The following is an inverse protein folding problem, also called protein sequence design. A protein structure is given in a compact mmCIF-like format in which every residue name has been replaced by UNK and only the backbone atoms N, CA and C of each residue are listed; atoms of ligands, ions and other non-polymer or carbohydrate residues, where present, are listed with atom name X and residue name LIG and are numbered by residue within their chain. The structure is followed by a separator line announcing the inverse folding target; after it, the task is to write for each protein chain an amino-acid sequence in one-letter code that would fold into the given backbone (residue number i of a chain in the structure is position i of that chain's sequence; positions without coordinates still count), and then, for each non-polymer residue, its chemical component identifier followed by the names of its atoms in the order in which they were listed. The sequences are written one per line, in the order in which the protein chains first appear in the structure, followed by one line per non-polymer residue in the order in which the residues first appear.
data_IF_665214802973
#
_entry.id   IF_665214802973
#
_cell.length_a   1.000
_cell.length_b   1.000
_cell.length_c   1.000
_cell.angle_alpha   90.00
_cell.angle_beta   90.00
_cell.angle_gamma   90.00
#
_symmetry.space_group_name_H-M   'P 1'
#
loop_
_entity.id
_entity.type
_entity.pdbx_description
1 polymer ?
#
# COMPACT_ATOMS: atom_id res chain seq x y z
N UNK A 1 -9.45 6.04 -7.89
CA UNK A 1 -8.69 6.14 -6.30
C UNK A 1 -9.08 7.28 -5.71
N UNK A 2 -9.82 8.25 -6.11
CA UNK A 2 -10.33 9.50 -5.12
C UNK A 2 -10.53 9.19 -3.68
N UNK A 3 -12.02 8.61 -4.04
CA UNK A 3 -13.11 7.92 -3.09
C UNK A 3 -12.30 7.23 -1.99
N UNK A 4 -11.39 5.67 -2.60
CA UNK A 4 -10.89 5.42 -1.76
C UNK A 4 -9.85 5.61 -0.95
N UNK A 5 -9.42 6.67 -1.42
CA UNK A 5 -8.09 7.40 -0.51
C UNK A 5 -8.76 7.99 0.53
N UNK A 6 -9.84 8.98 0.36
CA UNK A 6 -10.84 9.12 1.65
C UNK A 6 -11.47 8.08 2.97
N UNK A 7 -11.59 7.01 2.05
CA UNK A 7 -12.14 6.02 2.95
C UNK A 7 -10.90 5.52 3.48
N UNK A 8 -9.64 5.23 2.90
CA UNK A 8 -8.18 4.90 3.61
C UNK A 8 -7.91 6.13 4.62
N UNK A 9 -7.76 7.06 4.52
CA UNK A 9 -7.68 8.24 5.71
C UNK A 9 -8.94 7.95 6.69
N UNK A 10 -9.63 7.62 6.44
CA UNK A 10 -11.02 7.56 7.19
C UNK A 10 -10.91 6.40 8.31
N UNK A 11 -10.65 5.16 7.88
CA UNK A 11 -9.59 4.15 8.67
C UNK A 11 -8.87 4.02 9.38
N UNK A 12 -7.57 4.96 8.59
CA UNK A 12 -6.73 4.71 10.06
C UNK A 12 -6.52 5.67 10.96
N UNK A 13 -8.08 6.67 10.67
CA UNK A 13 -7.71 7.74 11.52
C UNK A 13 -8.63 7.60 12.54
N UNK A 14 -10.06 6.85 12.28
CA UNK A 14 -11.33 6.30 13.35
C UNK A 14 -11.24 4.67 13.71
N UNK A 15 -10.66 4.28 13.17
CA UNK A 15 -10.41 2.44 13.50
C UNK A 15 -9.11 2.56 14.96
N UNK A 16 -9.68 3.69 16.26
CA UNK A 16 -9.10 3.13 17.11
C UNK A 16 -7.65 2.84 17.13
N UNK A 17 -7.07 2.81 15.98
CA UNK A 17 -5.78 2.21 16.19
C UNK A 17 -5.92 0.44 15.63
N UNK A 18 -6.71 -0.42 15.45
CA UNK A 18 -6.93 -1.40 14.78
C UNK A 18 -6.65 -1.63 13.27
N UNK A 19 -6.47 -0.75 12.51
CA UNK A 19 -5.92 -0.44 11.25
C UNK A 19 -5.12 0.03 11.17
N UNK A 20 -3.55 -0.60 11.06
CA UNK A 20 -2.01 -0.24 10.36
C UNK A 20 -1.93 0.23 8.92
N UNK A 21 -2.36 -0.51 8.09
CA UNK A 21 -2.47 -0.50 6.95
C UNK A 21 -3.36 -0.43 6.02
N UNK A 22 -3.66 0.65 5.39
CA UNK A 22 -5.04 0.11 4.15
C UNK A 22 -4.18 -0.28 2.86
N UNK A 23 -4.51 -0.95 1.85
CA UNK A 23 -3.82 -1.63 0.73
C UNK A 23 -5.40 -1.16 -0.27
N UNK A 24 -5.35 -0.22 -1.08
CA UNK A 24 -6.33 -0.20 -2.19
C UNK A 24 -6.07 -0.79 -3.50
N UNK A 25 -6.29 -1.36 -4.16
CA UNK A 25 -6.26 -2.30 -5.60
C UNK A 25 -7.35 -1.55 -6.76
N UNK A 26 -6.81 -0.79 -7.71
CA UNK A 26 -7.82 -0.41 -8.95
C UNK A 26 -7.19 -1.35 -9.86
N UNK A 27 -8.48 -1.97 -10.44
CA UNK A 27 -8.29 -2.86 -11.68
C UNK A 27 -8.85 -2.50 -12.91
N UNK A 28 -8.27 -2.37 -14.15
CA UNK A 28 -8.91 -2.21 -14.98
C UNK A 28 -8.53 -3.01 -16.26
N UNK A 29 -9.59 -4.05 -16.80
CA UNK A 29 -9.20 -4.98 -17.46
C UNK A 29 -8.78 -4.33 -18.83
N UNK A 30 -9.84 -3.57 -19.63
CA UNK A 30 -9.87 -2.34 -21.18
C UNK A 30 -8.03 -2.49 -21.23
N UNK A 31 -7.60 -1.94 -20.48
CA UNK A 31 -6.06 -0.88 -20.41
C UNK A 31 -5.12 -1.72 -20.00
N UNK A 32 -5.28 -3.09 -19.75
CA UNK A 32 -4.70 -4.01 -18.89
C UNK A 32 -3.70 -3.40 -17.70
N UNK A 33 -4.56 -2.31 -16.43
CA UNK A 33 -3.71 -1.67 -15.51
C UNK A 33 -4.22 -1.73 -14.21
N UNK A 34 -3.21 -2.48 -13.70
CA UNK A 34 -3.22 -2.31 -11.86
C UNK A 34 -2.83 -1.69 -11.29
N UNK A 35 -3.53 -0.69 -10.43
CA UNK A 35 -2.58 0.23 -9.40
C UNK A 35 -3.47 -0.18 -7.81
N UNK A 36 -1.81 0.19 -7.36
CA UNK A 36 -1.82 -0.28 -6.12
C UNK A 36 -1.60 0.88 -5.27
N UNK A 37 -2.19 0.99 -3.92
CA UNK A 37 -1.62 2.09 -3.14
C UNK A 37 -1.60 1.32 -1.62
N UNK A 38 -0.50 1.64 -0.86
CA UNK A 38 -0.48 1.92 0.12
C UNK A 38 -0.53 2.83 1.15
N UNK A 39 -1.61 2.76 2.25
CA UNK A 39 -1.52 3.42 3.05
C UNK A 39 -1.30 3.18 4.65
N UNK A 40 -0.45 4.34 5.39
CA UNK A 40 -0.35 4.12 6.92
C UNK A 40 -0.33 5.29 7.39
N UNK A 41 -0.27 5.74 8.68
CA UNK A 41 0.08 6.28 9.94
C UNK A 41 1.76 6.45 9.50
N UNK A 42 2.06 7.62 9.24
CA UNK A 42 3.39 7.70 8.96
C UNK A 42 3.21 9.61 9.68
N UNK A 43 4.78 10.34 9.69
CA UNK A 43 5.39 11.41 10.29
C UNK A 43 4.87 12.06 8.74
N UNK A 44 4.57 13.06 8.88
CA UNK A 44 4.22 14.44 7.96
C UNK A 44 5.61 14.83 7.50
N UNK A 45 5.51 14.54 5.68
CA UNK A 45 6.79 14.91 4.91
C UNK A 45 6.60 16.64 4.96
N UNK A 46 8.00 16.93 5.13
CA UNK A 46 7.93 18.52 5.24
C UNK A 46 7.53 19.67 5.98
N UNK A 47 7.63 18.71 7.29
CA UNK A 47 7.36 19.89 8.43
C UNK A 47 8.17 19.39 9.92
N UNK A 48 9.06 20.93 10.40
CA UNK A 48 9.58 21.26 11.48
C UNK A 48 8.95 20.32 12.35
N UNK A 49 9.85 19.47 13.53
CA UNK A 49 8.95 18.55 14.20
C UNK A 49 8.89 19.37 15.42
N UNK A 50 7.56 19.87 15.99
CA UNK A 50 7.57 21.15 17.17
C UNK A 50 6.90 20.11 17.89
N UNK A 51 6.28 20.84 19.49
CA UNK A 51 6.32 19.84 20.39
C UNK A 51 4.67 19.53 20.43
N UNK A 52 4.08 20.36 19.24
CA UNK A 52 2.62 20.29 18.81
C UNK A 52 2.06 19.54 17.68
N UNK A 53 3.55 18.88 16.59
CA UNK A 53 2.70 18.84 15.57
C UNK A 53 2.19 16.95 15.93
N UNK A 54 0.69 16.87 15.42
CA UNK A 54 0.32 15.57 15.71
C UNK A 54 1.27 14.40 14.79
N UNK A 55 1.88 13.57 15.42
CA UNK A 55 3.12 12.65 15.57
C UNK A 55 3.06 11.23 14.42
N UNK A 56 1.73 11.28 13.51
CA UNK A 56 1.44 10.54 12.53
C UNK A 56 0.58 11.15 12.02
N UNK A 57 0.08 11.04 10.30
CA UNK A 57 -1.19 11.39 9.84
C UNK A 57 -1.20 10.25 8.55
N UNK A 58 -2.21 9.89 8.10
CA UNK A 58 -2.83 9.25 7.08
C UNK A 58 -1.92 9.66 5.71
N UNK A 59 -0.56 8.68 5.24
CA UNK A 59 0.31 9.14 3.97
C UNK A 59 -0.10 7.72 3.17
N UNK A 60 -0.03 8.28 2.00
CA UNK A 60 0.37 7.30 0.94
C UNK A 60 1.87 7.10 1.05
N UNK A 61 2.41 5.37 1.37
CA UNK A 61 3.66 5.44 1.75
C UNK A 61 4.20 4.47 0.44
N UNK A 62 3.23 4.09 -0.35
CA UNK A 62 3.50 3.23 -1.33
C UNK A 62 2.48 3.26 -2.73
N UNK A 63 3.09 3.29 -4.00
CA UNK A 63 2.25 3.29 -4.90
C UNK A 63 3.52 2.29 -6.11
N UNK A 64 2.59 1.57 -6.68
CA UNK A 64 2.76 1.04 -7.56
C UNK A 64 1.65 1.01 -8.77
N UNK A 65 2.45 1.38 -9.31
CA UNK A 65 1.34 1.29 -11.25
C UNK A 65 1.64 -0.08 -12.30
N UNK A 66 1.05 -0.76 -13.05
CA UNK A 66 1.54 -1.68 -13.94
C UNK A 66 0.32 -1.42 -15.26
N UNK A 67 0.70 -1.19 -15.85
CA UNK A 67 -0.17 -1.44 -16.96
C UNK A 67 0.67 -1.64 -18.45
N UNK A 68 -0.12 -2.78 -19.28
CA UNK A 68 0.42 -3.99 -20.01
C UNK A 68 2.01 -4.27 -19.57
N UNK A 69 1.76 -5.02 -18.37
CA UNK A 69 3.10 -5.41 -17.64
C UNK A 69 4.40 -4.58 -17.59
N UNK A 70 4.14 -3.22 -17.78
CA UNK A 70 5.47 -2.16 -17.32
C UNK A 70 5.10 -1.92 -16.11
N UNK A 71 5.58 -2.45 -14.95
CA UNK A 71 5.98 -1.89 -13.16
C UNK A 71 6.64 -0.86 -12.97
N UNK A 72 6.04 0.27 -12.53
CA UNK A 72 6.44 0.94 -12.03
C UNK A 72 6.12 1.37 -10.50
N UNK A 73 7.20 2.08 -9.57
CA UNK A 73 7.05 2.11 -7.74
C UNK A 73 7.22 0.92 -7.56
N UNK A 74 7.87 0.05 -7.78
CA UNK A 74 7.59 -1.06 -7.06
C UNK A 74 9.12 -0.94 -6.73
N UNK A 75 9.54 -2.22 -5.38
CA UNK A 75 8.61 -2.95 -4.71
C UNK A 75 7.80 -2.06 -3.68
N UNK A 76 6.42 -2.72 -3.27
CA UNK A 76 5.57 -2.69 -2.48
C UNK A 76 5.75 -3.32 -0.78
N UNK A 77 6.57 -2.56 0.05
CA UNK A 77 6.43 -3.57 1.12
C UNK A 77 5.32 -3.30 1.94
N UNK A 78 4.90 -4.58 2.71
CA UNK A 78 4.35 -4.60 3.86
C UNK A 78 4.87 -4.68 5.44
N UNK A 79 4.92 -4.06 6.48
CA UNK A 79 5.29 -4.71 6.98
C UNK A 79 4.59 -5.17 8.34
N UNK A 80 5.73 -6.97 8.28
CA UNK A 80 5.22 -7.69 9.51
C UNK A 80 4.61 -7.55 10.64
N UNK A 81 5.01 -6.68 11.25
CA UNK A 81 4.77 -6.12 12.63
C UNK A 81 2.75 -5.30 12.34
N UNK A 82 2.51 -4.48 10.99
CA UNK A 82 1.63 -3.81 10.64
C UNK A 82 0.26 -5.22 10.59
N UNK A 83 0.68 -6.27 9.81
CA UNK A 83 -0.09 -7.17 9.37
C UNK A 83 -0.74 -8.28 10.28
N UNK A 84 0.11 -8.43 11.58
CA UNK A 84 0.37 -9.49 12.10
C UNK A 84 0.36 -8.97 13.86
N UNK A 85 0.15 -7.70 13.96
CA UNK A 85 0.04 -6.79 15.46
C UNK A 85 1.19 -7.13 16.26
N UNK A 86 2.21 -7.98 15.86
CA UNK A 86 3.78 -8.46 16.79
C UNK A 86 4.92 -8.31 16.78
N UNK A 87 5.78 -8.02 17.16
CA UNK A 87 7.56 -8.29 16.61
C UNK A 87 7.72 -9.83 15.70
N UNK A 88 7.89 -9.48 14.25
CA UNK A 88 8.34 -10.87 13.58
C UNK A 88 9.92 -11.57 14.90
N UNK A 89 9.25 -12.87 14.21
CA UNK A 89 10.13 -13.94 14.88
C UNK A 89 11.44 -14.62 14.11
N UNK A 90 12.41 -14.90 14.41
CA UNK A 90 13.63 -15.24 13.28
C UNK A 90 13.81 -15.51 12.05
N UNK A 91 12.23 -15.86 11.47
CA UNK A 91 12.17 -16.34 9.66
C UNK A 91 11.25 -15.58 9.18
N UNK A 92 10.60 -14.80 9.61
CA UNK A 92 9.27 -13.57 9.84
C UNK A 92 9.87 -12.12 8.95
N UNK A 93 8.95 -11.81 7.98
CA UNK A 93 9.45 -10.81 7.34
C UNK A 93 8.75 -10.08 6.93
N UNK A 94 9.11 -8.96 6.17
CA UNK A 94 7.83 -8.07 5.63
C UNK A 94 7.63 -8.62 4.44
N UNK A 95 6.39 -8.54 4.20
CA UNK A 95 5.92 -8.70 3.02
C UNK A 95 6.39 -7.92 2.00
N UNK A 96 7.62 -8.41 0.62
CA UNK A 96 8.19 -6.90 -0.28
C UNK A 96 7.73 -7.62 -1.78
N UNK A 97 6.48 -7.02 -1.82
CA UNK A 97 5.80 -7.69 -3.72
C UNK A 97 6.92 -6.66 -4.60
N UNK A 98 7.88 -7.92 -5.55
CA UNK A 98 8.61 -6.89 -6.18
C UNK A 98 8.24 -6.71 -7.23
N UNK A 99 8.88 -5.66 -8.31
CA UNK A 99 8.46 -5.53 -9.54
C UNK A 99 8.08 -6.90 -10.89
N UNK A 100 9.30 -8.01 -10.37
CA UNK A 100 9.25 -9.47 -11.04
C UNK A 100 7.81 -9.81 -10.73
N UNK A 101 7.27 -10.40 -9.40
CA UNK A 101 6.42 -11.03 -8.72
C UNK A 101 4.86 -10.21 -8.94
N UNK A 102 5.41 -8.64 -9.26
CA UNK A 102 3.88 -7.85 -9.92
C UNK A 102 3.22 -7.98 -11.08
N UNK A 103 4.44 -7.88 -11.98
CA UNK A 103 4.59 -8.11 -13.41
C UNK A 103 4.01 -9.81 -13.52
N UNK A 104 4.30 -10.79 -12.96
CA UNK A 104 4.16 -12.10 -12.91
C UNK A 104 2.48 -11.96 -12.58
N UNK A 105 2.26 -11.70 -11.84
CA UNK A 105 0.69 -11.51 -11.35
C UNK A 105 -0.40 -11.23 -12.16
N UNK A 106 -0.05 -9.61 -12.73
CA UNK A 106 -0.82 -8.74 -13.65
C UNK A 106 -0.66 -9.91 -15.07
N UNK A 107 0.02 -10.70 -15.60
CA UNK A 107 0.11 -11.71 -16.55
C UNK A 107 -0.80 -12.41 -16.56
N UNK A 108 -0.82 -13.21 -15.52
CA UNK A 108 -1.73 -14.01 -15.01
C UNK A 108 -3.33 -13.37 -14.51
N UNK A 109 -3.55 -12.32 -14.31
CA UNK A 109 -5.21 -11.63 -14.33
C UNK A 109 -5.21 -11.43 -15.53
N UNK A 110 -4.80 -10.95 -16.80
CA UNK A 110 -5.35 -10.81 -17.96
C UNK A 110 -5.52 -12.20 -18.90
N UNK A 111 -4.63 -13.59 -18.26
CA UNK A 111 -4.85 -14.67 -19.26
C UNK A 111 -5.61 -15.40 -19.01
N UNK A 112 -5.81 -15.21 -17.42
CA UNK A 112 -7.12 -16.14 -16.61
C UNK A 112 -8.32 -15.50 -16.89
N UNK A 113 -8.37 -14.38 -17.00
CA UNK A 113 -10.07 -13.50 -17.02
C UNK A 113 -10.11 -13.09 -18.78
N UNK A 114 -10.51 -13.87 -19.21
CA UNK A 114 -10.52 -13.51 -20.74
C UNK A 114 -12.60 -13.45 -20.75
#
# INVERSE_FOLDING_TARGET
MRRLAVDARWWLVNAGGDVKTVLLISINGERQALHLERWCLAPPYDRPVTRNTPSMVPTKTGEVDIVAGIVTGAPLCLKFEDLVERPPGPTERDVVLTADQLATWANFLWTTYQ
#
